data_IF_751326098922
#
_entry.id   IF_751326098922
#
_cell.length_a   1.000
_cell.length_b   1.000
_cell.length_c   1.000
_cell.angle_alpha   90.00
_cell.angle_beta   90.00
_cell.angle_gamma   90.00
#
_symmetry.space_group_name_H-M   'P 1'
#
loop_
_entity.id
_entity.type
_entity.pdbx_description
1 polymer ?
#
# COMPACT_ATOMS: atom_id res chain seq x y z
N UNK A 1 -35.57 -42.76 -39.15
CA UNK A 1 -35.03 -43.22 -37.59
C UNK A 1 -35.73 -44.11 -36.79
N UNK A 2 -34.93 -44.79 -36.72
CA UNK A 2 -35.64 -46.05 -35.89
C UNK A 2 -35.15 -45.87 -34.32
N UNK A 3 -36.41 -46.40 -33.51
CA UNK A 3 -36.42 -46.18 -31.95
C UNK A 3 -35.38 -45.64 -31.42
N UNK A 4 -34.16 -46.70 -31.81
CA UNK A 4 -32.90 -47.02 -31.20
C UNK A 4 -32.22 -45.59 -31.43
N UNK A 5 -32.22 -44.96 -32.27
CA UNK A 5 -31.46 -43.93 -32.70
C UNK A 5 -32.14 -42.68 -32.09
N UNK A 6 -33.43 -42.30 -31.25
CA UNK A 6 -33.92 -41.71 -30.58
C UNK A 6 -33.79 -41.75 -29.17
N UNK A 7 -33.93 -42.78 -28.67
CA UNK A 7 -33.24 -43.40 -27.61
C UNK A 7 -31.65 -42.88 -26.85
N UNK A 8 -30.46 -43.41 -28.06
CA UNK A 8 -29.48 -43.03 -27.67
C UNK A 8 -29.47 -41.34 -27.85
N UNK A 9 -30.38 -40.52 -28.41
CA UNK A 9 -29.79 -39.15 -28.77
C UNK A 9 -30.21 -38.50 -27.10
N UNK A 10 -31.64 -39.47 -26.94
CA UNK A 10 -31.71 -38.45 -25.07
C UNK A 10 -30.97 -38.84 -24.34
N UNK A 11 -30.41 -40.43 -24.02
CA UNK A 11 -29.40 -40.70 -23.50
C UNK A 11 -27.93 -39.36 -23.50
N UNK A 12 -27.98 -39.23 -24.69
CA UNK A 12 -26.86 -38.52 -24.63
C UNK A 12 -27.05 -37.26 -24.37
N UNK A 13 -28.44 -36.66 -24.85
CA UNK A 13 -28.34 -35.32 -24.01
C UNK A 13 -28.61 -35.34 -22.38
N UNK A 14 -29.28 -36.13 -22.12
CA UNK A 14 -29.28 -36.08 -20.18
C UNK A 14 -27.61 -36.57 -19.81
N UNK A 15 -26.56 -37.27 -20.58
CA UNK A 15 -25.07 -37.61 -20.10
C UNK A 15 -24.75 -35.56 -20.22
N UNK A 16 -25.02 -34.91 -21.02
CA UNK A 16 -24.62 -33.85 -21.68
C UNK A 16 -25.07 -32.94 -20.46
N UNK A 17 -26.26 -33.08 -20.27
CA UNK A 17 -26.65 -31.86 -19.20
C UNK A 17 -26.16 -32.04 -18.13
N UNK A 18 -26.23 -33.58 -17.86
CA UNK A 18 -25.58 -34.15 -16.52
C UNK A 18 -23.80 -33.22 -16.05
N UNK A 19 -23.45 -33.33 -17.34
CA UNK A 19 -21.93 -33.12 -17.46
C UNK A 19 -21.83 -31.61 -17.30
N UNK A 20 -22.76 -30.75 -17.78
CA UNK A 20 -22.87 -29.28 -17.60
C UNK A 20 -23.04 -28.59 -16.67
N UNK A 21 -24.11 -29.72 -15.86
CA UNK A 21 -24.60 -29.28 -14.47
C UNK A 21 -23.47 -29.60 -13.28
N UNK A 22 -22.67 -30.65 -13.25
CA UNK A 22 -21.73 -30.59 -12.64
C UNK A 22 -20.38 -29.96 -12.74
N UNK A 23 -20.23 -29.24 -14.14
CA UNK A 23 -18.97 -28.65 -14.31
C UNK A 23 -19.47 -27.29 -13.77
N UNK A 24 -20.70 -27.00 -14.10
CA UNK A 24 -21.05 -25.19 -13.60
C UNK A 24 -21.44 -25.39 -11.96
N UNK A 25 -21.19 -26.37 -11.37
CA UNK A 25 -21.22 -26.28 -9.46
C UNK A 25 -20.06 -26.57 -9.28
N UNK A 26 -19.07 -26.95 -10.07
CA UNK A 26 -17.51 -27.22 -9.50
C UNK A 26 -16.94 -25.84 -9.81
N UNK A 27 -17.22 -25.16 -11.04
CA UNK A 27 -17.02 -23.79 -11.38
C UNK A 27 -17.70 -22.63 -10.36
N UNK A 28 -18.80 -23.27 -9.81
CA UNK A 28 -19.51 -22.23 -8.66
C UNK A 28 -19.25 -22.15 -7.09
N UNK A 29 -18.64 -23.27 -7.03
CA UNK A 29 -18.30 -23.94 -5.92
C UNK A 29 -16.41 -23.03 -5.57
N UNK A 30 -15.76 -23.17 -6.42
CA UNK A 30 -14.33 -22.60 -6.84
C UNK A 30 -14.53 -20.94 -6.48
N UNK A 31 -16.05 -20.89 -7.61
CA UNK A 31 -16.02 -19.36 -6.96
C UNK A 31 -16.11 -18.53 -6.10
N UNK A 32 -17.29 -19.62 -5.28
CA UNK A 32 -17.34 -19.58 -3.92
C UNK A 32 -16.29 -19.14 -3.13
N UNK A 33 -15.54 -20.48 -2.89
CA UNK A 33 -14.28 -20.59 -2.30
C UNK A 33 -13.42 -19.74 -2.34
N UNK A 34 -13.22 -19.08 -3.53
CA UNK A 34 -12.41 -18.10 -3.45
C UNK A 34 -13.06 -16.86 -3.20
N UNK A 35 -14.27 -16.19 -3.17
CA UNK A 35 -15.24 -15.19 -2.66
C UNK A 35 -15.09 -15.11 -1.60
N UNK A 36 -15.34 -16.28 -0.62
CA UNK A 36 -15.46 -16.64 0.47
C UNK A 36 -13.65 -16.34 1.38
N UNK A 37 -12.54 -17.06 0.65
CA UNK A 37 -11.34 -16.29 0.63
C UNK A 37 -10.95 -15.04 0.48
N UNK A 38 -11.46 -14.71 0.09
CA UNK A 38 -10.82 -12.83 -0.51
C UNK A 38 -11.94 -12.19 0.71
N UNK A 39 -13.01 -12.47 1.42
CA UNK A 39 -13.80 -12.02 2.22
C UNK A 39 -13.49 -12.12 3.31
N UNK A 40 -12.79 -13.46 3.64
CA UNK A 40 -11.75 -13.46 5.06
C UNK A 40 -10.43 -12.83 4.70
N UNK A 41 -9.72 -12.29 3.73
CA UNK A 41 -8.53 -11.57 3.74
C UNK A 41 -9.29 -10.11 3.80
N UNK A 42 -10.26 -10.02 3.52
CA UNK A 42 -10.78 -8.52 3.59
C UNK A 42 -10.91 -7.95 4.98
N UNK A 43 -11.92 -9.10 5.62
CA UNK A 43 -12.09 -8.99 7.13
C UNK A 43 -10.69 -8.98 7.81
N UNK A 44 -10.21 -9.74 7.45
CA UNK A 44 -8.41 -9.67 8.39
C UNK A 44 -7.80 -8.62 8.22
N UNK A 45 -7.41 -8.17 6.79
CA UNK A 45 -7.11 -6.91 6.15
C UNK A 45 -8.03 -5.10 7.13
N UNK A 46 -9.11 -5.31 7.63
CA UNK A 46 -9.92 -4.57 7.90
C UNK A 46 -9.41 -4.78 9.29
N UNK A 47 -9.60 -5.88 10.27
CA UNK A 47 -9.41 -6.26 11.18
C UNK A 47 -7.67 -5.80 11.63
N UNK A 48 -7.01 -5.81 10.78
CA UNK A 48 -5.66 -4.99 11.25
C UNK A 48 -5.64 -3.91 11.65
N UNK A 49 -5.50 -3.41 12.66
CA UNK A 49 -5.63 -2.14 13.52
C UNK A 49 -4.35 -1.26 12.77
N UNK A 50 -3.18 -1.52 12.55
CA UNK A 50 -2.01 -1.17 11.98
C UNK A 50 -2.51 -0.11 10.65
N UNK A 51 -3.30 -1.58 9.78
CA UNK A 51 -3.26 -0.47 8.52
C UNK A 51 -4.48 0.24 8.44
N UNK A 52 -5.44 0.07 9.25
CA UNK A 52 -6.79 1.01 9.65
C UNK A 52 -5.98 1.91 9.96
N UNK A 53 -5.50 2.02 10.84
CA UNK A 53 -4.80 3.21 11.77
C UNK A 53 -4.03 4.30 10.19
N UNK A 54 -3.52 3.22 9.66
CA UNK A 54 -2.17 3.81 8.86
C UNK A 54 -3.26 4.73 8.11
N UNK A 55 -4.51 3.75 7.15
CA UNK A 55 -5.32 4.17 6.26
C UNK A 55 -6.44 5.95 7.24
N UNK A 56 -6.38 5.86 8.04
CA UNK A 56 -6.94 7.20 9.23
C UNK A 56 -6.08 8.33 9.35
N UNK A 57 -4.72 7.86 9.80
CA UNK A 57 -3.65 8.81 9.25
C UNK A 57 -3.54 9.49 8.51
N UNK A 58 -3.60 8.33 7.30
CA UNK A 58 -3.33 9.56 5.42
C UNK A 58 -4.46 9.85 5.26
N UNK A 59 -5.63 9.53 5.63
CA UNK A 59 -7.08 10.69 5.83
C UNK A 59 -7.15 11.91 6.43
N UNK A 60 -6.33 12.25 7.43
CA UNK A 60 -6.32 13.40 7.68
C UNK A 60 -6.12 14.21 6.91
N UNK A 61 -6.24 15.31 7.25
CA UNK A 61 -6.21 16.85 6.19
C UNK A 61 -4.99 17.29 6.66
N UNK A 62 -4.86 16.84 7.97
CA UNK A 62 -3.04 17.06 8.46
C UNK A 62 -2.05 16.30 7.65
N UNK A 63 -2.20 15.14 7.62
CA UNK A 63 -1.15 14.50 6.73
C UNK A 63 -1.36 14.61 5.25
N UNK A 64 -2.29 15.07 4.71
CA UNK A 64 -2.52 15.15 3.07
C UNK A 64 -1.94 16.44 2.79
N UNK A 65 -2.18 17.34 3.75
CA UNK A 65 -1.27 19.03 3.83
C UNK A 65 0.00 18.74 3.91
N UNK A 66 0.43 18.07 4.77
CA UNK A 66 2.14 17.55 4.97
C UNK A 66 2.36 17.05 3.53
N UNK A 67 2.25 15.81 3.12
CA UNK A 67 2.47 15.03 2.22
C UNK A 67 2.65 15.82 0.75
N UNK A 68 1.42 16.77 1.02
CA UNK A 68 1.71 17.56 -0.39
C UNK A 68 2.70 18.86 -0.29
N UNK A 69 2.96 19.17 0.79
CA UNK A 69 4.00 20.40 1.30
C UNK A 69 5.19 20.05 1.27
N UNK A 70 5.26 18.77 1.58
CA UNK A 70 6.71 17.87 1.45
C UNK A 70 7.09 17.53 -0.13
N UNK A 71 5.94 17.47 -1.15
CA UNK A 71 6.11 16.84 -2.50
C UNK A 71 6.69 18.03 -2.48
N UNK A 72 5.78 19.23 -3.03
CA UNK A 72 6.30 20.77 -3.04
C UNK A 72 7.33 20.88 -2.87
N UNK A 73 7.81 20.87 -1.78
CA UNK A 73 9.31 21.17 -1.69
C UNK A 73 10.26 20.20 -1.86
N UNK A 74 10.22 19.33 -1.90
CA UNK A 74 11.09 18.24 -2.64
C UNK A 74 11.20 18.42 -4.03
N UNK A 75 10.05 18.62 -4.73
CA UNK A 75 10.11 19.37 -6.37
C UNK A 75 11.02 20.66 -6.74
N UNK A 76 10.42 21.24 -5.69
CA UNK A 76 11.06 22.75 -5.49
C UNK A 76 12.40 22.92 -5.48
N UNK A 77 13.13 22.35 -4.96
CA UNK A 77 14.39 21.80 -4.26
C UNK A 77 15.23 20.84 -5.44
N UNK A 78 14.30 20.15 -5.94
CA UNK A 78 14.93 19.01 -7.18
C UNK A 78 15.10 20.22 -8.59
N UNK A 79 14.33 21.33 -8.43
CA UNK A 79 14.32 22.03 -9.50
C UNK A 79 15.69 23.12 -9.18
N UNK A 80 15.73 23.68 -8.18
CA UNK A 80 16.98 24.48 -7.41
C UNK A 80 18.27 23.70 -8.16
N UNK A 81 17.84 22.33 -7.81
CA UNK A 81 19.39 21.45 -7.93
C UNK A 81 19.97 21.59 -9.46
N UNK A 82 18.47 21.37 -9.93
CA UNK A 82 19.03 21.06 -11.26
C UNK A 82 19.27 22.56 -12.01
N UNK A 83 19.04 23.64 -11.98
CA UNK A 83 19.12 25.27 -12.57
C UNK A 83 19.99 25.74 -11.59
N UNK A 84 20.79 25.59 -10.87
CA UNK A 84 22.11 25.91 -9.70
C UNK A 84 23.39 25.06 -10.52
N UNK A 85 24.33 26.05 -10.86
CA UNK A 85 25.74 25.17 -11.39
C UNK A 85 26.04 24.47 -10.19
N UNK A 86 26.84 23.05 -10.11
CA UNK A 86 27.39 22.26 -8.86
C UNK A 86 28.24 23.09 -8.03
N UNK A 87 27.65 23.26 -6.81
CA UNK A 87 28.28 23.64 -5.66
C UNK A 87 29.82 24.06 -5.54
N UNK A 88 30.29 25.39 -5.35
CA UNK A 88 31.88 25.50 -5.90
C UNK A 88 32.79 24.58 -4.71
N UNK A 89 33.87 23.66 -4.94
CA UNK A 89 34.06 23.10 -3.99
C UNK A 89 35.27 23.68 -3.12
N UNK A 90 34.99 23.58 -1.94
CA UNK A 90 36.66 23.95 -0.87
C UNK A 90 36.17 23.83 0.46
N UNK A 91 37.38 24.36 1.35
CA UNK A 91 37.54 24.30 2.60
C UNK A 91 36.19 25.40 2.90
N UNK A 92 36.17 26.85 2.54
CA UNK A 92 35.93 27.77 2.92
C UNK A 92 34.12 27.60 2.29
N UNK A 93 33.80 27.03 1.26
CA UNK A 93 32.04 26.55 1.51
C UNK A 93 31.55 25.39 2.56
N UNK A 94 32.87 24.36 2.76
CA UNK A 94 32.24 23.67 3.92
C UNK A 94 32.31 24.28 5.62
N UNK A 95 33.15 25.53 5.42
CA UNK A 95 32.73 26.18 6.45
C UNK A 95 31.76 26.87 6.43
N UNK A 96 31.55 27.68 5.50
CA UNK A 96 30.53 28.37 5.24
C UNK A 96 28.55 27.83 5.55
N UNK A 97 28.38 26.22 4.94
CA UNK A 97 27.40 25.59 4.83
C UNK A 97 27.38 25.09 6.38
N UNK A 98 28.20 24.69 7.15
CA UNK A 98 28.28 24.50 8.54
C UNK A 98 27.92 25.66 9.51
N UNK A 99 28.27 26.30 9.05
CA UNK A 99 27.94 27.99 9.60
C UNK A 99 26.31 28.95 9.24
N UNK A 100 25.69 27.90 8.09
CA UNK A 100 24.43 28.85 7.47
C UNK A 100 23.73 28.26 8.26
N UNK A 101 22.54 29.25 8.98
CA UNK A 101 22.05 29.37 9.78
C UNK A 101 20.76 28.03 9.52
N UNK A 102 20.25 28.12 7.87
CA UNK A 102 19.16 27.27 7.51
C UNK A 102 19.72 25.71 7.64
N UNK A 103 20.70 25.61 7.13
CA UNK A 103 21.80 23.92 7.36
C UNK A 103 21.58 23.33 8.62
N UNK A 104 21.80 24.31 10.19
CA UNK A 104 21.28 24.08 11.33
C UNK A 104 20.16 23.68 12.18
N UNK A 105 19.39 24.45 11.43
CA UNK A 105 17.82 24.58 11.74
C UNK A 105 17.53 22.89 10.78
N UNK A 106 17.64 22.97 9.71
CA UNK A 106 17.19 21.63 9.17
C UNK A 106 17.96 20.41 9.77
N UNK A 107 19.22 20.55 10.50
CA UNK A 107 19.70 19.17 11.20
C UNK A 107 19.04 18.73 12.42
N UNK A 108 18.48 20.69 13.25
CA UNK A 108 18.10 20.78 14.41
C UNK A 108 16.44 19.97 14.34
N UNK A 109 15.68 20.06 13.28
CA UNK A 109 14.72 19.83 12.68
C UNK A 109 14.76 18.41 12.46
N UNK A 110 15.47 17.97 12.34
CA UNK A 110 15.91 16.20 11.46
C UNK A 110 16.15 15.42 13.07
N UNK A 111 17.00 15.99 13.65
CA UNK A 111 17.48 15.11 15.25
C UNK A 111 15.87 15.67 16.00
N UNK A 112 14.86 16.30 16.21
CA UNK A 112 14.00 15.89 16.90
C UNK A 112 13.02 15.22 16.58
N UNK A 113 13.07 15.44 15.24
CA UNK A 113 11.93 14.18 14.46
C UNK A 113 12.42 13.00 14.83
N UNK A 114 13.28 12.30 15.11
CA UNK A 114 14.10 11.25 15.01
C UNK A 114 14.15 11.13 16.67
N UNK A 115 14.23 12.37 17.70
CA UNK A 115 14.28 11.65 19.24
C UNK A 115 12.52 11.59 19.85
N UNK A 116 11.63 12.22 18.53
CA UNK A 116 10.10 11.94 18.95
C UNK A 116 9.97 10.50 18.81
N UNK A 117 10.42 10.05 16.86
CA UNK A 117 10.44 8.80 16.92
C UNK A 117 11.12 7.76 17.72
N UNK A 118 12.25 7.68 17.85
CA UNK A 118 12.50 6.59 18.84
C UNK A 118 12.18 6.82 20.76
N UNK A 119 11.40 7.81 20.78
CA UNK A 119 10.63 7.86 22.21
C UNK A 119 9.13 6.92 22.05
N UNK A 120 8.71 7.26 20.89
CA UNK A 120 7.51 6.56 21.04
C UNK A 120 7.70 5.18 20.11
N UNK A 121 8.35 4.48 19.86
CA UNK A 121 9.08 3.59 19.48
C UNK A 121 9.47 2.52 21.15
N UNK A 122 10.11 3.41 21.61
CA UNK A 122 10.77 2.85 22.92
C UNK A 122 9.37 2.86 24.04
N UNK A 123 8.44 3.64 23.85
CA UNK A 123 6.78 3.41 24.87
C UNK A 123 6.10 2.51 24.22
N UNK A 124 5.91 2.30 22.74
CA UNK A 124 5.33 0.92 22.40
C UNK A 124 6.33 -0.85 22.43
N UNK A 125 7.45 -0.81 22.65
CA UNK A 125 8.17 -1.61 23.45
C UNK A 125 7.58 -2.16 25.09
N UNK A 126 7.84 -0.72 25.39
CA UNK A 126 7.44 -0.80 27.13
C UNK A 126 6.38 -1.48 27.29
N UNK A 127 4.81 -1.67 26.48
CA UNK A 127 3.64 -1.59 26.67
C UNK A 127 3.48 -3.42 26.34
N UNK A 128 3.97 -4.54 26.48
CA UNK A 128 3.62 -5.99 25.50
C UNK A 128 2.41 -5.73 26.64
N UNK A 129 1.30 -5.87 26.01
CA UNK A 129 0.00 -6.26 25.91
C UNK A 129 0.09 -8.22 25.87
#
# INVERSE_FOLDING_TARGET
MTDDEMQRLVEFAQIVSAARDAMSDDIVSRLAGAMSEGMTLLDRLTRNQGLMSLLQVLDREDSQNFLVALSKAIHEASQEIAATPPAAGGIGCAVRVVRDPGTLEGLRLLSLIGKHMSNSLREQHRHPG
#
